data_IF_594591371642
#
_entry.id   IF_594591371642
#
_cell.length_a   1.000
_cell.length_b   1.000
_cell.length_c   1.000
_cell.angle_alpha   90.00
_cell.angle_beta   90.00
_cell.angle_gamma   90.00
#
_symmetry.space_group_name_H-M   'P 1'
#
loop_
_entity.id
_entity.type
_entity.pdbx_description
1 polymer ?
#
# COMPACT_ATOMS: atom_id res chain seq x y z
N UNK A 1 13.24 3.23 16.33
CA UNK A 1 14.24 4.34 15.31
C UNK A 1 12.95 4.48 14.45
N UNK A 2 12.06 5.43 14.37
CA UNK A 2 10.74 5.60 14.57
C UNK A 2 11.13 6.36 13.50
N UNK A 3 10.55 6.81 11.96
CA UNK A 3 11.02 7.29 11.03
C UNK A 3 9.68 8.46 11.22
N UNK A 4 9.92 9.72 12.12
CA UNK A 4 8.84 10.89 12.43
C UNK A 4 9.02 11.94 11.29
N UNK A 5 8.16 11.95 10.56
CA UNK A 5 8.14 13.28 9.28
C UNK A 5 6.66 13.12 8.81
N UNK A 6 5.64 14.28 8.33
CA UNK A 6 5.03 14.44 7.65
C UNK A 6 5.18 13.34 5.98
N UNK A 7 3.67 13.38 6.01
CA UNK A 7 3.90 12.72 4.33
C UNK A 7 4.89 13.29 3.18
N UNK A 8 5.81 12.90 2.27
CA UNK A 8 6.13 14.18 1.30
C UNK A 8 5.25 14.07 0.59
N UNK A 9 5.35 15.77 -0.06
CA UNK A 9 4.72 16.06 -1.46
C UNK A 9 4.89 15.66 -2.35
N UNK A 10 4.08 14.97 -2.99
CA UNK A 10 3.73 15.03 -5.12
C UNK A 10 5.70 15.52 -5.25
N UNK A 11 5.81 14.61 -6.92
CA UNK A 11 7.06 15.12 -7.18
C UNK A 11 7.16 16.60 -7.84
N UNK A 12 6.02 16.82 -8.62
CA UNK A 12 5.82 17.69 -8.99
C UNK A 12 5.79 19.03 -8.46
N UNK A 13 5.91 19.24 -6.72
CA UNK A 13 5.90 20.31 -6.03
C UNK A 13 7.70 19.90 -5.21
N UNK A 14 8.53 19.55 -6.03
CA UNK A 14 9.55 19.00 -5.33
C UNK A 14 10.76 19.56 -6.08
N UNK A 15 11.76 20.48 -5.40
CA UNK A 15 12.82 21.65 -5.58
C UNK A 15 13.65 20.63 -5.80
N UNK A 16 14.61 19.82 -7.28
CA UNK A 16 15.49 19.63 -7.08
C UNK A 16 16.76 20.14 -6.41
N UNK A 17 17.16 19.23 -5.09
CA UNK A 17 18.27 19.23 -4.23
C UNK A 17 18.94 18.11 -3.80
N UNK A 18 18.75 16.83 -4.93
CA UNK A 18 19.11 15.82 -4.49
C UNK A 18 20.12 15.45 -5.69
N UNK A 19 21.34 16.15 -5.89
CA UNK A 19 22.33 15.59 -7.34
C UNK A 19 23.16 15.31 -5.97
N UNK A 20 23.67 14.28 -5.90
CA UNK A 20 24.86 13.89 -5.26
C UNK A 20 25.68 12.96 -5.86
N UNK A 21 27.26 13.14 -6.40
CA UNK A 21 28.12 12.73 -6.44
C UNK A 21 29.73 13.36 -6.10
N UNK A 22 30.40 12.65 -5.17
CA UNK A 22 31.68 12.77 -4.58
C UNK A 22 32.39 12.14 -3.83
N UNK A 23 31.39 11.76 -2.61
CA UNK A 23 31.97 10.90 -1.61
C UNK A 23 30.80 10.02 -1.19
N UNK A 24 29.64 9.48 -1.96
CA UNK A 24 29.08 8.90 -1.96
C UNK A 24 28.74 7.09 -1.52
N UNK A 25 28.24 6.48 -0.84
CA UNK A 25 28.67 5.26 -0.42
C UNK A 25 27.32 4.52 -2.00
N UNK A 26 28.40 3.84 -2.87
CA UNK A 26 27.64 2.93 -3.86
C UNK A 26 26.96 2.04 -3.41
N UNK A 27 25.52 2.27 -4.33
CA UNK A 27 24.91 1.26 -3.66
C UNK A 27 25.51 -0.06 -4.91
N UNK A 28 25.54 -1.45 -4.11
CA UNK A 28 25.73 -2.94 -4.65
C UNK A 28 24.47 -2.77 -5.08
N UNK A 29 24.83 -3.60 -6.51
CA UNK A 29 23.84 -4.14 -7.22
C UNK A 29 23.74 -5.98 -7.37
N UNK A 30 22.91 -6.58 -7.08
CA UNK A 30 22.71 -7.80 -7.82
C UNK A 30 21.90 -7.76 -9.04
N UNK A 31 21.97 -9.23 -9.38
CA UNK A 31 20.72 -9.69 -10.12
C UNK A 31 19.39 -9.53 -9.93
N UNK A 32 18.21 -9.09 -10.20
CA UNK A 32 17.22 -9.52 -10.22
C UNK A 32 16.42 -10.62 -10.82
N UNK A 33 15.59 -11.11 -10.38
CA UNK A 33 15.01 -12.48 -11.03
C UNK A 33 14.10 -12.19 -12.21
N UNK A 34 14.51 -12.74 -13.52
CA UNK A 34 14.22 -12.16 -14.47
C UNK A 34 12.82 -12.26 -14.88
N UNK A 35 11.78 -13.37 -15.02
CA UNK A 35 10.51 -13.75 -14.34
C UNK A 35 9.92 -14.05 -13.63
N UNK A 36 9.33 -13.23 -12.32
CA UNK A 36 9.06 -13.07 -11.20
C UNK A 36 7.39 -13.33 -11.53
N UNK A 37 6.73 -14.82 -11.38
CA UNK A 37 5.35 -15.53 -11.33
C UNK A 37 4.83 -15.51 -9.91
N UNK A 38 3.99 -14.61 -9.80
CA UNK A 38 3.25 -14.27 -8.66
C UNK A 38 2.27 -15.60 -7.96
N UNK A 39 2.71 -16.07 -7.02
CA UNK A 39 2.28 -17.38 -5.91
C UNK A 39 0.53 -17.59 -6.33
N UNK A 40 0.21 -18.47 -6.38
CA UNK A 40 -1.52 -19.03 -6.47
C UNK A 40 -1.80 -18.47 -4.45
N UNK A 41 -2.64 -17.67 -4.77
CA UNK A 41 -3.33 -17.67 -2.94
C UNK A 41 -3.67 -19.11 -2.81
N UNK A 42 -3.90 -18.90 -1.61
CA UNK A 42 -4.51 -20.37 -0.63
C UNK A 42 -6.15 -20.09 -0.40
N UNK A 43 -6.75 -21.72 -0.26
CA UNK A 43 -8.03 -21.39 -0.66
C UNK A 43 -8.62 -21.30 0.63
N UNK A 44 -7.72 -21.67 1.71
CA UNK A 44 -7.79 -21.52 3.38
C UNK A 44 -7.65 -20.15 4.11
N UNK A 45 -7.37 -19.35 3.12
CA UNK A 45 -7.02 -17.85 3.72
C UNK A 45 -8.23 -16.80 3.90
N UNK A 46 -8.10 -16.39 4.73
CA UNK A 46 -9.42 -15.56 4.98
C UNK A 46 -10.06 -14.47 3.76
N UNK A 47 -11.49 -14.23 3.23
CA UNK A 47 -12.02 -13.43 1.99
C UNK A 47 -10.87 -11.96 1.94
N UNK A 48 -11.15 -11.54 2.97
CA UNK A 48 -10.43 -9.84 3.26
C UNK A 48 -8.87 -10.73 2.74
N UNK A 49 -8.59 -11.51 3.28
CA UNK A 49 -6.46 -11.55 2.90
C UNK A 49 -6.65 -11.83 1.65
N UNK A 50 -7.49 -12.88 1.10
CA UNK A 50 -7.66 -13.41 -0.51
C UNK A 50 -8.20 -11.83 -1.04
N UNK A 51 -8.82 -11.00 -1.17
CA UNK A 51 -8.75 -9.74 -1.78
C UNK A 51 -7.82 -8.73 -1.28
N UNK A 52 -6.94 -8.52 -0.41
CA UNK A 52 -5.56 -8.01 -0.02
C UNK A 52 -4.76 -8.90 -1.21
N UNK A 53 -4.17 -9.89 -1.14
CA UNK A 53 -3.24 -10.56 -1.93
C UNK A 53 -3.56 -10.79 -3.40
N UNK A 54 -5.17 -10.45 -4.05
CA UNK A 54 -4.78 -10.42 -5.13
C UNK A 54 -4.75 -9.03 -5.68
N UNK A 55 -4.91 -8.19 -4.69
CA UNK A 55 -4.75 -6.56 -5.32
C UNK A 55 -3.21 -6.30 -5.72
N UNK A 56 -2.22 -6.76 -4.75
CA UNK A 56 -0.88 -7.33 -4.74
C UNK A 56 -0.49 -7.32 -6.58
N UNK A 57 -1.33 -8.34 -6.89
CA UNK A 57 -1.15 -8.95 -8.35
C UNK A 57 -1.68 -7.96 -9.51
N UNK A 58 -2.76 -7.62 -9.20
CA UNK A 58 -3.13 -6.14 -10.20
C UNK A 58 -2.40 -4.68 -10.01
N UNK A 59 -1.73 -4.46 -8.78
CA UNK A 59 -1.08 -3.49 -8.71
C UNK A 59 0.43 -3.78 -9.02
N UNK A 60 0.52 -2.01 -10.19
CA UNK A 60 2.07 -2.06 -10.79
C UNK A 60 3.27 -1.42 -9.44
N UNK A 61 2.80 -1.83 -8.57
CA UNK A 61 4.06 -1.94 -7.70
C UNK A 61 4.39 -3.18 -7.37
N UNK A 62 3.73 -4.04 -8.00
CA UNK A 62 4.32 -5.57 -7.66
C UNK A 62 5.29 -6.07 -8.87
N UNK A 63 5.83 -4.92 -10.02
CA UNK A 63 6.81 -4.71 -10.86
C UNK A 63 7.84 -4.95 -10.17
N UNK A 64 8.39 -4.67 -8.95
CA UNK A 64 9.10 -4.68 -7.99
C UNK A 64 9.46 -5.94 -6.74
N UNK A 65 8.43 -6.59 -7.37
CA UNK A 65 8.69 -7.63 -6.04
C UNK A 65 9.68 -8.84 -6.52
N UNK A 66 10.38 -9.31 -5.80
CA UNK A 66 11.12 -10.40 -6.12
C UNK A 66 10.17 -11.75 -5.28
N UNK A 67 10.91 -12.81 -5.94
CA UNK A 67 10.07 -13.88 -5.52
C UNK A 67 10.32 -14.64 -4.04
N UNK A 68 11.37 -13.27 -2.98
CA UNK A 68 11.18 -13.14 -1.29
C UNK A 68 10.05 -12.52 -1.43
N UNK A 69 9.55 -11.08 -1.58
CA UNK A 69 8.62 -10.50 -1.00
C UNK A 69 7.35 -11.49 -1.65
N UNK A 70 7.34 -12.09 -2.76
CA UNK A 70 6.19 -13.04 -2.64
C UNK A 70 5.94 -14.23 -1.48
N UNK A 71 6.84 -14.96 -1.30
CA UNK A 71 6.67 -15.30 -0.07
C UNK A 71 6.24 -14.87 1.22
N UNK A 72 6.90 -13.43 1.24
CA UNK A 72 6.41 -12.73 2.36
C UNK A 72 4.96 -12.05 2.46
N UNK A 73 4.38 -11.67 1.86
CA UNK A 73 3.26 -11.53 1.50
C UNK A 73 2.54 -13.07 1.40
N UNK A 74 2.91 -14.07 1.49
CA UNK A 74 2.24 -15.53 1.52
C UNK A 74 2.11 -15.70 2.80
N UNK A 75 3.37 -15.19 3.52
CA UNK A 75 3.41 -15.63 5.33
C UNK A 75 2.48 -14.74 6.03
N UNK A 76 2.28 -13.35 5.19
CA UNK A 76 1.52 -12.67 6.30
C UNK A 76 0.14 -13.10 5.78
N UNK A 77 -0.15 -13.28 4.70
CA UNK A 77 -1.56 -13.55 4.43
C UNK A 77 -1.97 -14.64 5.06
N UNK A 78 -1.69 -16.03 5.71
CA UNK A 78 -1.50 -16.85 6.46
C UNK A 78 -1.53 -16.56 7.92
N UNK A 79 -0.58 -15.60 8.51
CA UNK A 79 -0.98 -14.74 9.28
C UNK A 79 -1.93 -14.17 9.76
N UNK A 80 -2.53 -13.36 8.71
CA UNK A 80 -3.42 -12.61 9.11
C UNK A 80 -4.58 -12.89 8.96
N UNK A 81 -5.29 -14.58 7.72
CA UNK A 81 -6.27 -15.19 8.00
C UNK A 81 -5.93 -15.78 9.30
N UNK A 82 -5.04 -16.42 9.71
CA UNK A 82 -5.50 -16.98 11.38
C UNK A 82 -6.20 -16.12 12.39
N UNK A 83 -5.34 -14.86 12.37
CA UNK A 83 -5.96 -13.60 13.18
C UNK A 83 -7.46 -13.43 13.11
N UNK A 84 -8.10 -12.48 11.97
CA UNK A 84 -9.26 -12.56 11.22
C UNK A 84 -10.12 -13.95 11.49
N UNK A 85 -9.87 -14.66 11.76
CA UNK A 85 -10.56 -16.23 11.79
C UNK A 85 -11.06 -16.42 13.03
N UNK A 86 -10.15 -16.15 14.22
CA UNK A 86 -9.43 -16.39 15.29
C UNK A 86 -10.85 -15.64 16.22
N UNK A 87 -11.29 -14.52 15.42
CA UNK A 87 -11.84 -13.69 15.75
C UNK A 87 -13.17 -13.07 15.61
N UNK A 88 -13.74 -14.12 14.67
CA UNK A 88 -15.15 -14.68 13.83
C UNK A 88 -15.60 -15.90 14.37
N UNK A 89 -14.78 -16.72 15.17
CA UNK A 89 -15.08 -17.65 15.91
C UNK A 89 -16.41 -17.70 16.84
N UNK A 90 -17.10 -18.19 16.74
CA UNK A 90 -18.42 -17.81 17.25
C UNK A 90 -18.92 -18.98 18.18
N UNK A 91 -17.62 -20.03 18.40
CA UNK A 91 -17.62 -20.71 19.73
C UNK A 91 -16.64 -20.10 20.68
N UNK A 92 -15.71 -19.91 20.63
CA UNK A 92 -14.29 -19.12 21.61
C UNK A 92 -13.81 -18.50 20.82
N UNK A 93 -14.22 -17.10 20.58
CA UNK A 93 -13.71 -15.87 19.69
C UNK A 93 -12.50 -15.30 20.48
N UNK A 94 -11.61 -15.35 19.78
CA UNK A 94 -9.94 -14.66 20.37
C UNK A 94 -10.22 -13.43 19.99
N UNK A 95 -10.37 -12.03 20.69
CA UNK A 95 -10.31 -10.96 20.28
C UNK A 95 -9.31 -10.30 19.33
N UNK A 96 -9.30 -9.64 18.42
CA UNK A 96 -8.54 -8.59 17.67
C UNK A 96 -7.65 -8.02 18.57
N UNK A 97 -6.48 -8.23 19.10
CA UNK A 97 -5.11 -6.75 19.75
C UNK A 97 -5.05 -6.23 18.36
N UNK A 98 -4.76 -5.35 19.20
CA UNK A 98 -4.30 -3.85 18.24
C UNK A 98 -3.01 -4.42 18.32
N UNK A 99 -2.30 -4.64 19.15
CA UNK A 99 -0.62 -5.03 18.61
C UNK A 99 -0.61 -6.31 16.96
N UNK A 100 -1.77 -7.18 17.01
CA UNK A 100 -1.51 -8.05 16.10
C UNK A 100 -1.86 -7.30 14.65
N UNK A 101 -3.12 -6.52 15.15
CA UNK A 101 -3.58 -5.56 13.65
C UNK A 101 -2.08 -5.05 13.33
N UNK A 102 -0.90 -3.84 14.27
CA UNK A 102 -0.50 -3.12 14.02
C UNK A 102 0.91 -3.89 13.12
N UNK A 103 1.17 -5.35 13.39
CA UNK A 103 2.25 -6.10 12.99
C UNK A 103 1.75 -6.56 11.71
N UNK A 104 0.50 -6.66 11.50
CA UNK A 104 0.09 -6.60 10.03
C UNK A 104 0.14 -5.63 9.30
N UNK A 105 -0.30 -4.29 9.85
CA UNK A 105 -0.23 -2.97 8.98
C UNK A 105 1.28 -2.66 8.58
N UNK A 106 1.93 -2.56 9.07
CA UNK A 106 3.54 -2.99 9.45
C UNK A 106 3.85 -3.75 8.19
N UNK A 107 3.55 -5.35 7.86
CA UNK A 107 4.46 -6.25 7.09
C UNK A 107 3.69 -5.63 5.79
N UNK A 108 2.57 -5.36 5.56
CA UNK A 108 2.34 -4.42 4.44
C UNK A 108 2.78 -3.64 3.95
N UNK A 109 2.77 -2.40 4.66
CA UNK A 109 3.84 -1.31 4.65
C UNK A 109 4.94 -1.81 3.87
N UNK A 110 5.83 -3.00 4.62
CA UNK A 110 6.92 -3.07 3.73
C UNK A 110 6.98 -3.49 2.29
N UNK A 111 5.96 -4.22 2.11
CA UNK A 111 5.58 -4.42 0.58
C UNK A 111 5.09 -3.36 -0.32
N UNK A 112 4.90 -2.31 0.46
CA UNK A 112 4.39 -0.99 -0.15
C UNK A 112 3.10 -0.81 -0.56
N UNK A 113 1.85 -1.65 -0.12
CA UNK A 113 0.40 -2.08 -0.49
C UNK A 113 -0.36 -0.60 -0.42
N UNK A 114 0.12 0.18 0.32
CA UNK A 114 -0.34 1.86 0.61
C UNK A 114 -0.23 2.79 -0.05
N UNK A 115 -0.75 3.66 -0.48
CA UNK A 115 -0.10 5.03 -1.04
C UNK A 115 0.79 5.66 0.11
N UNK A 116 0.49 5.72 1.29
CA UNK A 116 1.67 5.90 2.20
C UNK A 116 2.87 5.85 2.19
N UNK A 117 3.04 4.50 2.16
CA UNK A 117 4.07 3.71 1.99
C UNK A 117 4.44 4.15 1.03
N UNK A 118 3.87 3.45 -0.70
CA UNK A 118 4.72 4.49 -1.42
C UNK A 118 5.01 5.59 -1.49
N UNK A 119 4.71 6.70 -1.24
CA UNK A 119 4.82 8.11 -0.40
C UNK A 119 6.41 7.86 0.18
N UNK A 120 6.14 7.61 1.17
CA UNK A 120 7.70 7.09 2.23
C UNK A 120 8.96 6.59 1.44
N UNK A 121 8.82 5.51 0.65
CA UNK A 121 9.46 5.29 -0.94
C UNK A 121 9.80 5.88 -1.88
N UNK A 122 9.13 7.04 -2.05
CA UNK A 122 9.05 7.62 -3.34
C UNK A 122 8.71 7.39 -4.38
N UNK A 123 7.95 6.41 -3.94
CA UNK A 123 7.27 5.76 -5.60
C UNK A 123 5.79 6.17 -5.87
N UNK A 124 5.72 6.28 -7.10
CA UNK A 124 4.59 7.20 -7.46
C UNK A 124 3.74 5.63 -8.56
N UNK A 125 2.40 5.80 -8.43
CA UNK A 125 1.98 5.16 -9.73
C UNK A 125 1.31 5.72 -10.40
N UNK A 126 1.33 5.60 -11.78
CA UNK A 126 0.83 6.26 -13.08
C UNK A 126 0.04 5.39 -13.50
N UNK A 127 -1.17 5.58 -13.93
CA UNK A 127 -2.10 5.18 -14.44
C UNK A 127 -1.91 5.40 -15.94
N UNK A 128 -1.92 4.32 -16.92
CA UNK A 128 -1.60 4.62 -18.57
C UNK A 128 -2.91 4.66 -19.27
N UNK A 129 -3.22 5.84 -19.75
CA UNK A 129 -4.58 5.90 -21.25
C UNK A 129 -5.42 7.24 -20.22
N UNK A 130 -5.04 7.64 -18.72
CA UNK A 130 -5.53 8.50 -18.21
C UNK A 130 -4.30 9.79 -18.58
N UNK A 131 -4.93 11.12 -19.66
CA UNK A 131 -4.03 12.27 -19.93
C UNK A 131 -3.76 13.03 -18.61
N UNK A 132 -2.45 12.99 -18.78
CA UNK A 132 -2.33 14.47 -17.65
C UNK A 132 -2.31 15.34 -17.83
N UNK A 133 -3.77 15.57 -17.62
CA UNK A 133 -4.81 17.15 -17.95
C UNK A 133 -6.17 16.60 -17.98
N UNK A 134 -7.15 15.80 -18.04
CA UNK A 134 -8.28 14.77 -17.75
C UNK A 134 -8.72 14.45 -16.80
N UNK A 135 -7.33 14.64 -15.66
CA UNK A 135 -8.05 15.31 -14.20
C UNK A 135 -8.49 16.35 -14.32
N UNK A 136 -9.81 16.82 -14.70
CA UNK A 136 -10.26 18.17 -15.01
C UNK A 136 -11.13 18.22 -13.91
N UNK A 137 -11.00 18.96 -12.62
CA UNK A 137 -12.32 19.13 -12.20
C UNK A 137 -13.42 19.74 -12.78
N UNK A 138 -13.84 18.67 -13.79
CA UNK A 138 -15.22 18.46 -14.00
C UNK A 138 -16.38 18.26 -13.39
N UNK A 139 -16.47 19.42 -12.69
CA UNK A 139 -18.46 19.13 -11.97
C UNK A 139 -19.31 18.89 -13.12
N UNK A 140 -19.77 17.80 -13.13
CA UNK A 140 -20.63 17.59 -13.88
C UNK A 140 -20.97 16.41 -14.45
N UNK A 141 -22.38 15.72 -13.39
CA UNK A 141 -23.06 14.77 -13.70
C UNK A 141 -22.68 13.04 -13.60
N UNK A 142 -22.26 12.97 -12.57
CA UNK A 142 -22.26 11.76 -11.73
C UNK A 142 -22.87 11.86 -10.50
N UNK A 143 -23.96 11.49 -9.93
CA UNK A 143 -24.65 11.38 -8.81
C UNK A 143 -23.97 10.59 -7.99
N UNK A 144 -23.19 11.32 -7.27
CA UNK A 144 -22.60 10.86 -5.94
C UNK A 144 -21.02 11.27 -5.92
N UNK A 145 -19.84 12.45 -6.98
CA UNK A 145 -19.02 12.40 -6.79
C UNK A 145 -18.67 13.66 -6.44
N UNK A 146 -19.70 14.81 -5.29
CA UNK A 146 -19.61 15.86 -5.37
C UNK A 146 -17.85 15.90 -4.23
N UNK A 147 -16.96 16.40 -4.62
CA UNK A 147 -15.93 16.27 -3.43
C UNK A 147 -16.07 17.40 -2.11
N UNK A 148 -17.72 17.28 -1.45
CA UNK A 148 -17.79 18.22 -0.31
C UNK A 148 -16.45 18.45 0.40
N UNK A 149 -16.28 20.17 0.66
CA UNK A 149 -14.90 20.75 1.24
C UNK A 149 -15.47 20.32 2.61
N UNK A 150 -14.12 19.23 3.39
CA UNK A 150 -13.84 19.13 4.21
C UNK A 150 -14.19 20.15 5.52
N UNK A 151 -14.20 21.62 4.92
CA UNK A 151 -13.97 22.59 5.86
C UNK A 151 -16.12 22.66 6.16
N UNK A 152 -16.75 21.99 5.45
CA UNK A 152 -18.20 22.13 5.39
C UNK A 152 -18.75 21.33 6.99
N UNK A 153 -18.22 20.23 7.08
CA UNK A 153 -18.24 19.14 8.74
C UNK A 153 -18.17 19.65 9.66
N UNK A 154 -17.30 21.07 9.73
CA UNK A 154 -16.70 21.04 11.11
C UNK A 154 -18.32 22.65 11.84
N UNK A 155 -19.09 22.93 11.06
CA UNK A 155 -20.17 23.79 11.41
C UNK A 155 -21.34 22.89 12.13
N UNK A 156 -21.11 21.64 12.09
CA UNK A 156 -22.12 20.40 12.60
C UNK A 156 -21.95 20.14 13.97
N UNK A 157 -21.20 20.59 14.88
CA UNK A 157 -20.91 20.75 15.79
C UNK A 157 -20.86 21.51 17.09
N UNK A 158 -21.09 22.82 16.71
CA UNK A 158 -21.21 24.01 17.32
C UNK A 158 -22.74 24.17 17.56
#
# INVERSE_FOLDING_TARGET
>A
MGVRGPTPKRSDNRVRRNVTDENGVSTKMAPAAINVKPPAEDRAWHPVIKGWYRSLKESGQSVFYEPSDWQAARFLAHYASKVLRAAEDTTDPTPLRAASIGRIWSMMGDLMTTETSRRRARVELIRLGLEPGDGDTGGGDEPGTEVVNINDFRTAYE
#
